data_IF_769060429222
#
_entry.id   IF_769060429222
#
_cell.length_a   1.000
_cell.length_b   1.000
_cell.length_c   1.000
_cell.angle_alpha   90.00
_cell.angle_beta   90.00
_cell.angle_gamma   90.00
#
_symmetry.space_group_name_H-M   'P 1'
#
loop_
_entity.id
_entity.type
_entity.pdbx_description
1 polymer ?
#
# COMPACT_ATOMS: atom_id res chain seq x y z
N UNK A 1 1.22 -13.09 -10.57
CA UNK A 1 1.66 -11.91 -9.95
C UNK A 1 0.06 -10.53 -9.94
N UNK A 2 -1.11 -11.27 -10.32
CA UNK A 2 -2.67 -10.63 -10.21
C UNK A 2 -3.29 -10.31 -9.18
N UNK A 3 -3.46 -11.40 -8.34
CA UNK A 3 -3.92 -11.87 -6.94
C UNK A 3 -4.65 -10.70 -5.96
N UNK A 4 -3.35 -9.72 -5.59
CA UNK A 4 -3.05 -8.71 -4.91
C UNK A 4 -4.24 -7.36 -4.77
N UNK A 5 -4.34 -7.61 -5.83
CA UNK A 5 -5.29 -6.04 -6.66
C UNK A 5 -6.60 -6.76 -6.85
N UNK A 6 -6.76 -8.37 -6.90
CA UNK A 6 -8.14 -8.67 -6.82
C UNK A 6 -8.23 -8.85 -5.86
N UNK A 7 -7.76 -9.25 -4.34
CA UNK A 7 -8.22 -9.71 -3.22
C UNK A 7 -8.22 -8.44 -2.52
N UNK A 8 -7.75 -7.51 -2.93
CA UNK A 8 -8.10 -5.63 -1.81
C UNK A 8 -8.90 -5.16 -2.10
N UNK A 9 -9.32 -5.52 -3.67
CA UNK A 9 -10.29 -5.07 -4.10
C UNK A 9 -11.52 -5.84 -4.00
N UNK A 10 -11.83 -7.28 -3.67
CA UNK A 10 -12.39 -8.58 -3.81
C UNK A 10 -13.26 -8.16 -2.43
N UNK A 11 -13.26 -7.19 -1.33
CA UNK A 11 -14.16 -6.31 -0.55
C UNK A 11 -14.66 -5.44 -0.76
N UNK A 12 -15.04 -5.11 -1.35
CA UNK A 12 -16.18 -4.27 -2.38
C UNK A 12 -16.53 -2.64 -0.73
N UNK A 13 -16.48 -3.17 0.20
CA UNK A 13 -15.72 -1.87 1.32
C UNK A 13 -14.27 -1.10 0.67
N UNK A 14 -13.45 -1.78 0.59
CA UNK A 14 -12.15 -0.94 -0.07
C UNK A 14 -12.45 -0.27 -1.11
N UNK A 15 -12.62 -0.61 -2.35
CA UNK A 15 -13.03 -0.04 -3.40
C UNK A 15 -13.29 1.29 -3.10
N UNK A 16 -14.26 1.68 -2.59
CA UNK A 16 -14.67 2.82 -2.05
C UNK A 16 -13.80 4.28 -1.41
N UNK A 17 -12.62 3.70 -0.98
CA UNK A 17 -12.10 3.83 0.50
C UNK A 17 -10.06 4.37 -0.23
N UNK A 18 -10.34 3.51 -0.98
CA UNK A 18 -8.71 3.62 -2.05
C UNK A 18 -9.20 4.30 -3.42
N UNK A 19 -8.79 5.23 -3.40
CA UNK A 19 -8.98 6.24 -5.04
C UNK A 19 -7.81 5.97 -6.07
N UNK A 20 -6.84 5.26 -5.70
CA UNK A 20 -5.49 4.49 -6.63
C UNK A 20 -4.55 2.82 -5.98
N UNK A 21 -4.90 2.34 -6.54
CA UNK A 21 -4.02 1.04 -6.29
C UNK A 21 -2.97 0.99 -7.20
N UNK A 22 -1.62 0.46 -6.92
CA UNK A 22 -0.45 0.41 -8.52
C UNK A 22 0.49 -0.62 -7.83
N UNK A 23 0.22 -1.54 -8.21
CA UNK A 23 1.57 -2.67 -8.05
C UNK A 23 3.06 -2.52 -8.99
N UNK A 24 3.81 -2.49 -7.53
CA UNK A 24 5.38 -2.37 -8.61
C UNK A 24 6.00 -3.51 -8.18
N UNK A 25 6.26 -4.53 -8.90
CA UNK A 25 7.62 -5.89 -8.59
C UNK A 25 7.07 -5.94 -6.66
N UNK A 26 7.59 -5.65 -5.62
CA UNK A 26 7.58 -5.90 -4.39
C UNK A 26 6.75 -4.43 -3.36
N UNK A 27 6.93 -3.38 -4.21
CA UNK A 27 6.10 -1.81 -3.86
C UNK A 27 4.93 -1.91 -4.47
N UNK A 28 4.00 -1.09 -3.39
CA UNK A 28 2.63 -1.07 -4.13
C UNK A 28 2.50 0.53 -3.51
N UNK A 29 1.77 1.10 -4.73
CA UNK A 29 1.58 2.63 -4.33
C UNK A 29 -0.15 2.23 -4.40
N UNK A 30 -0.46 3.31 -3.07
CA UNK A 30 -1.92 3.28 -3.28
C UNK A 30 -2.56 4.63 -2.51
N UNK A 31 -3.39 5.20 -3.03
CA UNK A 31 -3.63 6.60 -2.32
C UNK A 31 -5.06 6.17 -1.44
N UNK A 32 -5.54 6.02 0.04
CA UNK A 32 -6.36 5.90 0.57
C UNK A 32 -6.35 6.99 1.24
N UNK A 33 -8.05 6.94 2.07
CA UNK A 33 -8.67 8.20 2.24
C UNK A 33 -7.89 8.31 3.65
N UNK A 34 -7.82 9.66 3.96
CA UNK A 34 -6.89 9.61 5.43
C UNK A 34 -7.77 8.94 6.37
N UNK A 35 -7.23 8.34 7.59
CA UNK A 35 -7.76 7.49 8.77
C UNK A 35 -8.36 5.95 8.18
N UNK A 36 -8.31 5.78 6.84
CA UNK A 36 -8.86 4.54 6.64
C UNK A 36 -7.37 3.41 6.09
N UNK A 37 -6.33 4.41 6.31
CA UNK A 37 -4.54 3.74 6.28
C UNK A 37 -4.45 2.78 7.06
N UNK A 38 -5.08 2.93 8.26
CA UNK A 38 -4.61 1.36 9.31
C UNK A 38 -5.48 0.08 8.98
N UNK A 39 -6.85 0.70 8.67
CA UNK A 39 -7.87 -0.17 8.57
C UNK A 39 -7.56 -0.95 7.02
N UNK A 40 -6.99 -0.32 6.24
CA UNK A 40 -6.39 -0.73 4.95
C UNK A 40 -5.32 -1.78 4.64
N UNK A 41 -4.54 -1.36 5.57
CA UNK A 41 -3.31 -2.23 6.38
C UNK A 41 -3.89 -3.64 6.77
N UNK A 42 -4.32 -3.43 7.92
CA UNK A 42 -5.17 -4.69 8.60
C UNK A 42 -5.53 -5.28 7.51
N UNK A 43 -6.59 -4.82 6.71
CA UNK A 43 -6.84 -5.64 5.85
C UNK A 43 -6.00 -6.11 4.42
N UNK A 44 -5.03 -5.99 3.98
CA UNK A 44 -4.23 -6.28 3.38
C UNK A 44 -3.47 -7.37 4.33
N UNK A 45 -2.55 -7.34 5.58
CA UNK A 45 -2.75 -8.42 6.56
C UNK A 45 -3.34 -9.50 6.42
N UNK A 46 -5.08 -9.65 6.72
CA UNK A 46 -5.74 -10.42 6.90
C UNK A 46 -6.01 -11.11 5.66
N UNK A 47 -5.25 -10.59 4.03
CA UNK A 47 -5.63 -11.26 3.45
C UNK A 47 -4.23 -12.25 3.41
N UNK A 48 -3.19 -11.87 3.18
CA UNK A 48 -1.83 -12.16 3.45
C UNK A 48 -1.56 -13.49 4.60
N UNK A 49 -2.12 -13.56 5.77
CA UNK A 49 -1.76 -14.27 6.59
C UNK A 49 -1.02 -14.74 6.73
N UNK A 50 -0.59 -15.73 6.03
CA UNK A 50 0.15 -17.03 6.10
C UNK A 50 1.32 -17.05 5.20
N UNK A 51 1.61 -16.07 4.05
CA UNK A 51 2.69 -15.16 3.54
C UNK A 51 3.50 -14.19 3.71
N UNK A 52 2.84 -13.15 3.75
CA UNK A 52 3.50 -11.84 3.69
C UNK A 52 2.87 -10.58 4.78
N UNK A 53 3.31 -10.34 5.48
CA UNK A 53 3.24 -8.83 6.27
C UNK A 53 3.51 -7.37 5.48
N UNK A 54 2.40 -6.82 5.04
CA UNK A 54 2.48 -5.76 4.64
C UNK A 54 2.51 -5.21 5.93
N UNK A 55 3.35 -3.36 5.34
CA UNK A 55 3.49 -2.39 6.01
C UNK A 55 3.41 -1.21 4.98
N UNK A 56 2.95 0.10 5.66
CA UNK A 56 2.62 1.12 5.10
C UNK A 56 3.51 2.28 5.46
N UNK A 57 3.94 2.60 4.53
CA UNK A 57 4.28 4.28 4.38
C UNK A 57 3.68 5.33 3.85
N UNK A 58 3.47 6.04 4.90
CA UNK A 58 3.14 7.45 4.93
C UNK A 58 3.38 8.96 4.64
N UNK A 59 3.04 9.32 3.48
CA UNK A 59 3.52 10.72 3.40
C UNK A 59 4.09 12.07 4.28
N UNK A 60 4.80 12.08 4.36
CA UNK A 60 5.44 13.02 5.51
C UNK A 60 6.19 14.61 4.88
N UNK A 61 5.13 15.23 5.30
CA UNK A 61 5.64 17.06 4.59
C UNK A 61 5.28 16.99 2.93
N UNK A 62 4.17 16.47 2.81
CA UNK A 62 3.99 16.09 1.40
C UNK A 62 4.51 15.33 0.34
N UNK A 63 5.83 14.60 0.46
CA UNK A 63 6.71 13.76 -0.10
C UNK A 63 6.30 12.39 0.68
N UNK A 64 6.78 11.49 -0.36
CA UNK A 64 6.78 10.26 0.08
C UNK A 64 7.75 9.42 -0.82
N UNK A 65 8.38 8.47 -0.66
CA UNK A 65 9.96 8.34 -1.37
C UNK A 65 9.11 6.76 -2.08
N UNK A 66 9.50 6.67 -3.61
CA UNK A 66 8.75 5.42 -4.44
C UNK A 66 9.57 5.01 -5.20
N UNK A 67 9.82 3.95 -4.86
CA UNK A 67 11.03 3.08 -6.10
C UNK A 67 12.17 4.01 -5.95
N UNK A 68 12.60 4.80 -7.14
CA UNK A 68 13.48 5.63 -7.22
C UNK A 68 13.21 7.22 -7.48
N UNK A 69 11.33 7.40 -7.08
CA UNK A 69 10.89 8.48 -7.59
C UNK A 69 10.37 8.74 -6.58
N UNK A 70 10.62 10.46 -6.31
CA UNK A 70 9.49 11.43 -5.00
C UNK A 70 8.63 11.58 -5.64
N UNK A 71 7.38 10.74 -4.66
CA UNK A 71 6.25 11.80 -4.86
C UNK A 71 5.47 12.66 -3.69
N UNK A 72 5.70 14.19 -4.86
CA UNK A 72 5.29 15.22 -4.66
C UNK A 72 4.17 15.55 -4.54
N UNK A 73 3.06 15.56 -3.15
CA UNK A 73 1.56 16.34 -3.11
C UNK A 73 2.00 17.79 -3.94
N UNK A 74 1.10 17.86 -4.94
CA UNK A 74 1.12 19.35 -4.98
C UNK A 74 -0.80 19.95 -4.62
N UNK A 75 -0.70 20.53 -3.61
CA UNK A 75 -2.02 21.60 -3.19
C UNK A 75 -2.88 21.10 -3.09
N UNK A 76 -3.96 20.26 -3.75
CA UNK A 76 -5.41 19.57 -3.17
C UNK A 76 -5.34 18.06 -3.47
N UNK A 77 -4.69 17.49 -4.03
CA UNK A 77 -4.25 15.55 -3.82
C UNK A 77 -4.68 14.74 -2.31
N UNK A 78 -5.49 13.91 -2.68
CA UNK A 78 -5.36 13.40 -1.73
C UNK A 78 -3.76 12.14 -1.30
N UNK A 79 -3.52 12.12 0.01
CA UNK A 79 -2.81 11.74 0.44
C UNK A 79 -1.83 10.20 -0.12
N UNK A 80 -0.98 10.13 -1.26
CA UNK A 80 -0.83 9.01 -1.58
C UNK A 80 0.16 8.40 -0.07
N UNK A 81 0.05 6.94 -0.41
CA UNK A 81 0.66 5.98 0.57
C UNK A 81 1.41 4.87 -0.32
N UNK A 82 2.38 4.66 0.78
CA UNK A 82 3.39 3.33 -0.22
C UNK A 82 2.75 2.25 0.73
N UNK A 83 2.51 1.08 0.45
CA UNK A 83 2.62 -0.20 0.84
C UNK A 83 3.87 -1.17 0.77
N UNK A 84 4.37 -1.97 1.42
CA UNK A 84 5.82 -2.53 1.16
C UNK A 84 5.72 -4.27 1.42
N UNK A 85 5.68 -5.02 0.80
CA UNK A 85 6.20 -6.05 0.56
C UNK A 85 7.07 -6.60 1.53
N UNK A 86 7.49 -7.67 2.56
CA UNK A 86 9.26 -7.38 3.10
C UNK A 86 9.17 -8.52 2.29
N UNK A 87 10.28 -7.99 1.99
CA UNK A 87 11.63 -9.16 1.26
C UNK A 87 11.95 -10.24 2.64
N UNK A 88 11.77 -11.56 2.24
CA UNK A 88 12.38 -12.87 2.92
C UNK A 88 13.89 -12.15 2.98
N UNK A 89 14.15 -12.03 4.06
CA UNK A 89 15.48 -11.67 4.65
C UNK A 89 15.76 -12.80 4.70
N UNK A 90 16.87 -13.59 3.83
CA UNK A 90 17.52 -14.54 3.26
C UNK A 90 17.84 -15.49 4.85
N UNK A 91 17.32 -16.20 5.57
CA UNK A 91 17.90 -17.13 6.13
C UNK A 91 19.58 -17.20 5.84
N UNK A 92 20.36 -16.27 6.30
CA UNK A 92 21.36 -16.61 6.44
C UNK A 92 22.00 -17.31 7.12
N UNK A 93 22.00 -18.75 7.13
CA UNK A 93 23.20 -19.85 7.65
C UNK A 93 22.81 -20.16 8.79
#
# INVERSE_FOLDING_TARGET
MEHLEQRAFACDNFTRRVKFFKRYVDDIFAIVKKGHEQSFLHHLNGLFTEHIKFTIEKEHGGRLPFLDALVIKDGHRPRPHKVKEPKEMGHNS
#
